data_IF_354226056147
#
_entry.id   IF_354226056147
#
_cell.length_a   1.000
_cell.length_b   1.000
_cell.length_c   1.000
_cell.angle_alpha   90.00
_cell.angle_beta   90.00
_cell.angle_gamma   90.00
#
_symmetry.space_group_name_H-M   'P 1'
#
loop_
_entity.id
_entity.type
_entity.pdbx_description
1 polymer ?
#
# COMPACT_ATOMS: atom_id res chain seq x y z
N UNK A 1 -20.27 -20.15 -0.23
CA UNK A 1 -21.31 -19.01 -0.31
C UNK A 1 -21.09 -17.59 0.79
N UNK A 2 -20.16 -16.97 -0.24
CA UNK A 2 -19.18 -15.37 0.31
C UNK A 2 -20.25 -14.87 1.49
N UNK A 3 -20.62 -14.38 2.53
CA UNK A 3 -21.47 -13.14 2.80
C UNK A 3 -21.10 -12.41 2.33
N UNK A 4 -21.77 -11.44 1.15
CA UNK A 4 -21.86 -9.76 0.89
C UNK A 4 -21.63 -9.35 2.00
N UNK A 5 -20.47 -8.71 2.23
CA UNK A 5 -20.49 -7.62 3.49
C UNK A 5 -21.61 -5.99 2.92
N UNK A 6 -22.41 -6.45 3.77
CA UNK A 6 -23.60 -5.30 3.33
C UNK A 6 -23.28 -3.92 4.18
N UNK A 7 -22.74 -3.52 2.46
CA UNK A 7 -22.61 -1.69 3.17
C UNK A 7 -24.08 -1.11 3.11
N UNK A 8 -24.27 -0.10 4.34
CA UNK A 8 -25.52 0.94 4.43
C UNK A 8 -24.90 1.98 3.84
N UNK A 9 -25.60 2.87 2.86
CA UNK A 9 -25.49 4.21 3.08
C UNK A 9 -26.23 4.97 4.38
N UNK A 10 -25.48 6.06 4.79
CA UNK A 10 -25.34 6.71 6.11
C UNK A 10 -25.30 8.31 5.64
N UNK A 11 -26.02 9.01 5.75
CA UNK A 11 -26.05 10.26 5.51
C UNK A 11 -26.40 10.63 3.79
N UNK A 12 -25.67 11.48 3.09
CA UNK A 12 -25.27 11.80 1.70
C UNK A 12 -23.70 11.16 1.37
N UNK A 13 -23.04 10.71 1.92
CA UNK A 13 -21.74 10.60 1.31
C UNK A 13 -21.04 9.41 2.02
N UNK A 14 -21.20 8.94 3.57
CA UNK A 14 -20.93 7.50 4.32
C UNK A 14 -21.62 6.34 4.14
N UNK A 15 -20.31 5.19 4.29
CA UNK A 15 -20.71 4.24 4.23
C UNK A 15 -20.43 3.31 5.41
N UNK A 16 -21.48 2.55 5.66
CA UNK A 16 -21.71 2.50 6.90
C UNK A 16 -21.39 0.10 7.32
N UNK A 17 -20.30 -0.11 7.16
CA UNK A 17 -20.07 -1.80 7.37
C UNK A 17 -20.75 -1.98 8.39
N UNK A 18 -21.89 -3.35 8.40
CA UNK A 18 -22.16 -3.94 9.34
C UNK A 18 -20.57 -5.14 10.10
N UNK A 19 -20.59 -5.44 8.89
CA UNK A 19 -18.91 -6.06 9.14
C UNK A 19 -17.98 -5.05 9.18
N UNK A 20 -17.02 -4.35 10.15
CA UNK A 20 -16.11 -3.65 10.27
C UNK A 20 -14.55 -4.56 8.98
N UNK A 21 -14.10 -3.89 8.02
CA UNK A 21 -12.75 -4.43 8.05
C UNK A 21 -11.83 -4.12 8.78
N UNK A 22 -10.85 -4.83 8.61
CA UNK A 22 -9.57 -4.66 9.69
C UNK A 22 -8.41 -4.39 9.33
N UNK A 23 -7.33 -3.52 10.03
CA UNK A 23 -6.14 -3.92 9.41
C UNK A 23 -5.22 -5.02 10.16
N UNK A 24 -4.95 -5.81 9.21
CA UNK A 24 -4.31 -7.33 9.42
C UNK A 24 -2.89 -7.18 9.81
N UNK A 25 -2.51 -6.16 9.20
CA UNK A 25 -0.79 -5.52 9.13
C UNK A 25 -0.52 -4.38 8.14
N UNK A 26 0.66 -3.69 8.70
CA UNK A 26 1.35 -2.74 8.50
C UNK A 26 2.31 -2.65 8.13
N UNK A 27 3.24 -2.11 7.53
CA UNK A 27 4.60 -1.61 7.11
C UNK A 27 5.04 -0.32 6.86
N UNK A 28 6.17 -0.16 7.10
CA UNK A 28 7.03 0.84 6.42
C UNK A 28 8.07 0.93 6.34
N UNK A 29 8.47 1.50 5.19
CA UNK A 29 9.50 1.28 4.50
C UNK A 29 10.22 2.90 4.06
N UNK A 30 11.36 3.35 4.93
CA UNK A 30 11.75 4.91 4.14
C UNK A 30 13.20 4.81 3.91
N UNK A 31 13.59 6.02 3.38
CA UNK A 31 14.86 6.34 2.97
C UNK A 31 15.43 7.02 4.56
N UNK A 32 16.87 6.85 4.38
CA UNK A 32 17.78 7.75 5.30
C UNK A 32 17.20 9.04 6.04
N UNK A 33 16.70 9.86 5.69
CA UNK A 33 16.15 11.14 5.97
C UNK A 33 15.17 11.13 7.02
N UNK A 34 14.03 10.23 6.76
CA UNK A 34 12.98 9.71 7.89
C UNK A 34 13.56 8.92 8.79
N UNK A 35 14.64 8.03 8.46
CA UNK A 35 15.10 7.25 9.67
C UNK A 35 15.85 8.42 10.58
N UNK A 36 16.44 9.30 10.28
CA UNK A 36 17.40 10.00 11.18
C UNK A 36 16.12 11.25 11.93
N UNK A 37 15.02 11.26 11.23
CA UNK A 37 13.84 11.78 12.37
C UNK A 37 13.01 11.45 13.15
N UNK A 38 12.60 12.43 14.16
CA UNK A 38 11.96 11.87 15.50
C UNK A 38 10.94 10.35 15.41
N UNK A 39 10.33 9.92 14.06
CA UNK A 39 10.08 8.65 14.17
C UNK A 39 10.41 7.61 13.47
N UNK A 40 11.52 8.05 13.23
CA UNK A 40 13.17 6.98 12.79
C UNK A 40 12.43 5.44 13.52
N UNK A 41 12.90 5.64 14.83
CA UNK A 41 12.51 4.36 15.81
C UNK A 41 11.06 3.12 15.41
N UNK A 42 9.93 4.39 14.90
CA UNK A 42 8.64 3.44 14.37
C UNK A 42 8.39 2.95 12.80
N UNK A 43 9.45 2.84 12.16
CA UNK A 43 10.11 2.43 11.18
C UNK A 43 10.68 1.35 10.59
N UNK A 44 9.68 0.66 10.37
CA UNK A 44 10.30 -0.85 9.88
C UNK A 44 11.45 -1.27 9.52
N UNK A 45 11.59 -0.47 8.28
CA UNK A 45 13.10 -0.29 7.44
C UNK A 45 13.55 0.59 6.96
N UNK A 46 14.56 0.83 7.22
CA UNK A 46 15.71 2.50 6.73
C UNK A 46 16.43 1.62 5.55
N UNK A 47 16.40 2.36 4.77
CA UNK A 47 17.22 2.00 3.36
C UNK A 47 18.10 3.81 2.86
N UNK A 48 19.05 3.03 3.35
CA UNK A 48 20.39 4.13 3.28
C UNK A 48 21.13 4.64 2.27
N UNK A 49 20.54 3.93 0.83
CA UNK A 49 20.98 3.91 -0.52
C UNK A 49 19.59 4.44 -0.83
N UNK A 50 19.43 5.68 -1.04
CA UNK A 50 18.24 6.83 -1.97
C UNK A 50 17.57 6.02 -3.21
N UNK A 51 18.74 5.67 -4.16
CA UNK A 51 18.49 4.65 -4.81
C UNK A 51 17.71 3.21 -4.78
N UNK A 52 17.84 2.50 -3.45
CA UNK A 52 17.75 1.25 -3.19
C UNK A 52 18.37 0.46 -4.09
N UNK A 53 19.85 0.81 -5.03
CA UNK A 53 20.21 0.38 -5.79
C UNK A 53 19.63 -0.25 -7.22
N UNK A 54 18.67 0.34 -7.05
CA UNK A 54 17.96 0.50 -8.21
C UNK A 54 19.09 2.24 -9.47
N UNK A 55 18.48 2.23 -10.64
CA UNK A 55 19.25 3.00 -12.18
C UNK A 55 18.27 4.65 -11.79
N UNK A 56 17.51 4.49 -11.43
CA UNK A 56 16.33 5.97 -11.76
C UNK A 56 15.33 5.63 -10.45
N UNK A 57 15.01 6.57 -9.99
CA UNK A 57 13.86 7.41 -8.75
C UNK A 57 12.73 6.25 -9.21
N UNK A 58 12.54 6.18 -10.37
CA UNK A 58 11.22 5.70 -10.54
C UNK A 58 10.95 4.32 -9.91
N UNK A 59 12.11 3.52 -10.44
CA UNK A 59 12.68 2.06 -10.13
C UNK A 59 12.77 2.07 -8.70
N UNK A 60 13.35 3.01 -8.05
CA UNK A 60 13.90 3.20 -6.48
C UNK A 60 12.44 3.39 -5.89
N UNK A 61 11.51 4.26 -6.28
CA UNK A 61 9.92 4.21 -5.81
C UNK A 61 9.50 2.73 -5.58
N UNK A 62 9.64 2.26 -6.83
CA UNK A 62 9.08 0.69 -7.07
C UNK A 62 9.28 -0.16 -6.25
N UNK A 63 10.55 -0.04 -5.76
CA UNK A 63 11.27 -0.54 -5.00
C UNK A 63 10.72 -0.71 -3.50
N UNK A 64 10.44 0.41 -3.33
CA UNK A 64 9.84 1.18 -1.87
C UNK A 64 9.08 0.60 -1.70
N UNK A 65 7.66 0.83 -2.48
CA UNK A 65 6.75 -0.15 -2.75
C UNK A 65 6.70 -1.27 -2.41
N UNK A 66 7.08 -2.33 -3.48
CA UNK A 66 7.20 -3.72 -3.11
C UNK A 66 7.64 -4.42 -1.77
N UNK A 67 8.75 -3.40 -1.51
CA UNK A 67 9.43 -3.71 -0.13
C UNK A 67 8.19 -3.93 1.17
N UNK A 68 7.71 -2.58 1.14
CA UNK A 68 6.46 -2.02 1.63
C UNK A 68 5.48 -3.22 2.24
N UNK A 69 4.80 -3.95 0.49
CA UNK A 69 4.22 -4.80 0.21
C UNK A 69 4.40 -5.82 1.08
N UNK A 70 5.83 -6.66 0.33
CA UNK A 70 6.36 -7.59 1.15
C UNK A 70 5.85 -7.54 2.52
N UNK A 71 6.86 -6.97 3.02
CA UNK A 71 6.75 -6.57 4.77
C UNK A 71 5.25 -6.75 5.18
N UNK A 72 4.83 -5.87 4.93
CA UNK A 72 2.99 -5.74 5.75
C UNK A 72 2.54 -7.17 5.29
N UNK A 73 2.48 -8.05 4.19
CA UNK A 73 2.23 -9.17 4.00
C UNK A 73 2.39 -10.34 4.68
N UNK A 74 4.11 -10.36 4.90
CA UNK A 74 4.85 -11.09 5.64
C UNK A 74 4.34 -10.85 7.46
N UNK A 75 4.46 -9.69 7.55
CA UNK A 75 3.82 -9.53 9.41
C UNK A 75 2.34 -9.55 9.87
N UNK A 76 1.26 -9.97 8.18
CA UNK A 76 0.03 -10.36 8.68
C UNK A 76 -0.09 -11.70 8.79
N UNK A 77 1.02 -12.50 8.99
CA UNK A 77 1.46 -13.92 8.89
C UNK A 77 0.30 -14.34 7.03
N UNK A 78 0.69 -13.41 6.08
CA UNK A 78 -0.03 -14.19 4.67
C UNK A 78 1.04 -14.45 3.43
N UNK A 79 0.37 -15.27 2.73
CA UNK A 79 1.53 -15.53 1.56
C UNK A 79 0.26 -14.31 0.64
N UNK A 80 1.14 -13.79 -0.67
CA UNK A 80 0.80 -13.07 -1.60
C UNK A 80 -0.40 -13.79 -2.72
N UNK A 81 -0.67 -15.27 -2.09
CA UNK A 81 -1.49 -15.48 -3.09
C UNK A 81 -3.06 -15.36 -2.11
N UNK A 82 -2.73 -14.89 -0.77
CA UNK A 82 -3.85 -15.22 0.02
C UNK A 82 -4.73 -13.53 -0.28
N UNK A 83 -3.90 -12.87 -1.01
CA UNK A 83 -4.23 -11.76 -1.10
C UNK A 83 -4.97 -11.24 -2.36
N UNK A 84 -6.19 -10.90 -2.52
CA UNK A 84 -7.13 -10.46 -3.53
C UNK A 84 -6.94 -9.28 -4.65
N UNK A 85 -6.59 -8.38 -4.08
CA UNK A 85 -6.49 -6.95 -5.12
C UNK A 85 -5.32 -6.54 -4.23
N UNK A 86 -4.97 -5.45 -4.75
CA UNK A 86 -3.91 -4.11 -4.61
C UNK A 86 -4.24 -3.02 -5.08
N UNK A 87 -4.51 -1.74 -3.97
CA UNK A 87 -4.96 -0.48 -4.03
C UNK A 87 -3.44 0.41 -4.16
N UNK A 88 -3.03 0.76 -5.02
CA UNK A 88 -1.53 1.64 -5.01
C UNK A 88 -1.80 2.56 -5.53
N UNK A 89 -0.86 3.73 -5.35
CA UNK A 89 -0.49 4.48 -6.38
C UNK A 89 0.85 5.37 -5.94
N UNK A 90 1.57 6.49 -6.70
CA UNK A 90 2.67 6.98 -6.41
C UNK A 90 2.26 8.49 -6.63
N UNK A 91 3.49 9.03 -6.67
CA UNK A 91 3.71 10.72 -6.69
C UNK A 91 4.77 11.09 -7.82
N UNK A 92 5.36 10.39 -7.76
CA UNK A 92 6.69 10.46 -8.63
C UNK A 92 6.45 11.07 -10.09
N UNK A 93 5.48 9.92 -10.78
CA UNK A 93 5.26 9.49 -12.22
C UNK A 93 3.96 8.51 -12.72
N UNK A 94 2.92 9.09 -12.20
CA UNK A 94 1.44 8.78 -12.83
C UNK A 94 1.36 7.24 -12.79
N UNK A 95 1.90 6.42 -11.47
CA UNK A 95 1.44 5.10 -11.62
C UNK A 95 2.44 4.31 -12.14
N UNK A 96 3.40 4.84 -12.68
CA UNK A 96 4.63 4.33 -13.77
C UNK A 96 5.67 2.90 -12.46
N UNK A 97 6.17 4.05 -11.36
CA UNK A 97 6.80 3.45 -10.39
C UNK A 97 5.84 2.33 -9.53
N UNK A 98 4.51 2.49 -9.16
CA UNK A 98 3.62 1.64 -8.90
C UNK A 98 3.39 0.63 -9.81
N UNK A 99 3.45 0.43 -11.32
CA UNK A 99 3.32 -1.04 -11.56
C UNK A 99 4.63 -1.68 -12.19
N UNK A 100 5.67 -0.36 -11.46
CA UNK A 100 6.96 -1.51 -11.89
C UNK A 100 7.17 -2.26 -10.34
N UNK A 101 6.95 -2.05 -9.61
CA UNK A 101 7.12 -2.55 -8.04
C UNK A 101 6.36 -3.57 -7.75
N UNK A 102 5.06 -3.32 -8.54
CA UNK A 102 3.82 -4.34 -8.13
C UNK A 102 4.04 -5.36 -8.73
N UNK A 103 3.99 -5.31 -10.03
CA UNK A 103 4.22 -6.15 -10.73
C UNK A 103 5.10 -7.59 -10.34
N UNK A 104 6.39 -7.49 -10.25
CA UNK A 104 6.64 -8.81 -9.43
C UNK A 104 6.23 -9.67 -8.44
N UNK A 105 5.04 -8.84 -7.85
CA UNK A 105 4.32 -9.55 -6.81
C UNK A 105 2.92 -10.51 -7.49
N UNK A 106 2.53 -10.22 -8.33
CA UNK A 106 1.41 -11.27 -9.16
C UNK A 106 0.41 -10.96 -8.46
N UNK A 107 -0.57 -9.79 -7.92
CA UNK A 107 -0.93 -9.34 -7.31
C UNK A 107 -1.90 -8.53 -7.88
N UNK A 108 -3.21 -8.70 -8.87
CA UNK A 108 -3.98 -7.75 -9.13
C UNK A 108 -4.02 -6.50 -8.84
N UNK A 109 -3.84 -5.61 -9.62
CA UNK A 109 -3.47 -4.34 -9.15
C UNK A 109 -4.35 -3.45 -9.80
N UNK A 110 -5.08 -2.46 -8.63
CA UNK A 110 -5.59 -1.37 -9.19
C UNK A 110 -4.96 0.10 -9.00
N UNK A 111 -4.34 0.79 -9.67
CA UNK A 111 -3.47 1.87 -9.65
C UNK A 111 -4.43 2.78 -10.00
N UNK A 112 -4.26 3.83 -8.52
CA UNK A 112 -4.93 4.93 -8.10
C UNK A 112 -4.22 6.33 -8.48
N UNK A 113 -4.50 7.47 -9.02
CA UNK A 113 -3.69 9.02 -9.34
C UNK A 113 -4.81 9.34 -8.37
N UNK A 114 -4.77 10.31 -7.18
CA UNK A 114 -4.93 10.90 -6.10
C UNK A 114 -3.91 12.01 -5.37
N UNK A 115 -2.75 11.76 -5.64
CA UNK A 115 -1.20 12.40 -5.02
C UNK A 115 -1.42 11.99 -3.50
N UNK A 116 -1.96 13.20 -2.65
CA UNK A 116 -1.91 13.34 -1.69
C UNK A 116 -2.87 12.03 -0.28
N UNK A 117 -4.55 12.19 -1.86
CA UNK A 117 -5.46 11.55 -1.40
C UNK A 117 -5.55 10.09 -1.46
N UNK A 118 -4.58 9.44 -2.31
CA UNK A 118 -4.19 8.05 -3.01
C UNK A 118 -4.27 7.52 -1.81
N UNK A 119 -3.87 7.53 -0.87
CA UNK A 119 -4.07 6.31 0.72
C UNK A 119 -5.42 6.59 1.22
N UNK A 120 -6.03 7.29 1.23
CA UNK A 120 -7.79 7.59 1.78
C UNK A 120 -8.56 6.74 0.62
N UNK A 121 -8.23 7.15 -1.03
CA UNK A 121 -8.71 6.59 -1.47
C UNK A 121 -8.31 4.55 -1.77
N UNK A 122 -7.15 4.09 -1.48
CA UNK A 122 -6.72 3.13 -1.34
C UNK A 122 -7.17 1.98 -0.16
N UNK A 123 -7.33 2.87 1.19
CA UNK A 123 -7.90 2.55 1.75
C UNK A 123 -9.33 2.10 1.56
N UNK A 124 -9.87 3.28 1.09
CA UNK A 124 -11.30 3.16 0.86
C UNK A 124 -11.97 2.38 -0.09
N UNK A 125 -11.38 1.66 -1.40
CA UNK A 125 -11.58 0.45 -2.33
C UNK A 125 -11.16 -0.26 -1.28
N UNK A 126 -10.03 -0.55 -0.80
CA UNK A 126 -9.51 -1.87 -0.26
C UNK A 126 -10.97 -2.48 0.89
N UNK A 127 -11.39 -0.90 1.77
CA UNK A 127 -12.70 -1.96 2.90
C UNK A 127 -14.22 -2.20 1.93
N UNK A 128 -13.97 -1.94 0.67
CA UNK A 128 -15.46 -1.47 0.00
C UNK A 128 -14.95 -3.27 -1.10
N UNK A 129 -13.86 -4.09 -1.31
CA UNK A 129 -13.60 -5.37 -1.74
C UNK A 129 -13.66 -6.14 -0.86
#
# INVERSE_FOLDING_TARGET
>A
MGVVSMTSICGMQSLKFENAPYLKGWASVAGKKEGEGPLGNLIDQIIEDPYFGQESWELAEGRFMKQAAMLAISKADLHKKDIRYAFAGDLLEQNTATFSGMKELGIPLFGLFGACSTVGEAMSLAAMS
#
